data_IF_159955433791
#
_entry.id   IF_159955433791
#
_cell.length_a   1.000
_cell.length_b   1.000
_cell.length_c   1.000
_cell.angle_alpha   90.00
_cell.angle_beta   90.00
_cell.angle_gamma   90.00
#
_symmetry.space_group_name_H-M   'P 1'
#
loop_
_entity.id
_entity.type
_entity.pdbx_description
1 polymer ?
#
# COMPACT_ATOMS: atom_id res chain seq x y z
N UNK A 1 5.77 20.03 -17.63
CA UNK A 1 5.00 18.66 -16.80
C UNK A 1 6.58 18.81 -16.07
N UNK A 2 6.33 18.33 -14.75
CA UNK A 2 7.54 18.16 -13.39
C UNK A 2 8.16 17.08 -13.98
N UNK A 3 9.52 17.29 -13.75
CA UNK A 3 10.66 16.67 -14.02
C UNK A 3 10.97 15.35 -13.42
N UNK A 4 9.99 15.13 -12.39
CA UNK A 4 10.29 14.33 -11.74
C UNK A 4 9.22 13.29 -11.77
N UNK A 5 8.23 12.78 -13.04
CA UNK A 5 8.02 12.03 -12.94
C UNK A 5 8.66 10.26 -13.21
N UNK A 6 8.61 9.16 -12.49
CA UNK A 6 9.45 8.59 -12.78
C UNK A 6 9.42 7.74 -13.82
N UNK A 7 10.53 7.56 -14.34
CA UNK A 7 10.56 6.84 -15.56
C UNK A 7 10.45 5.49 -16.30
N UNK A 8 9.15 5.62 -16.78
CA UNK A 8 8.41 4.31 -16.74
C UNK A 8 8.85 3.14 -17.63
N UNK A 9 9.44 4.02 -18.67
CA UNK A 9 10.15 3.00 -19.55
C UNK A 9 11.31 1.89 -19.49
N UNK A 10 11.74 1.76 -18.29
CA UNK A 10 13.35 0.72 -18.28
C UNK A 10 13.26 -0.37 -18.36
N UNK A 11 11.87 -1.05 -18.03
CA UNK A 11 12.28 -2.65 -18.02
C UNK A 11 11.50 -4.06 -18.65
N UNK A 12 10.22 -2.91 -19.20
CA UNK A 12 9.46 -4.28 -19.99
C UNK A 12 9.56 -4.86 -20.96
N UNK A 13 10.46 -4.29 -21.62
CA UNK A 13 11.37 -4.71 -23.26
C UNK A 13 11.80 -6.09 -23.41
N UNK A 14 11.68 -6.88 -22.16
CA UNK A 14 13.05 -8.07 -21.80
C UNK A 14 11.92 -9.57 -21.81
N UNK A 15 11.33 -9.71 -21.54
CA UNK A 15 10.55 -10.77 -21.06
C UNK A 15 10.76 -10.88 -19.76
N UNK A 16 11.54 -10.41 -18.76
CA UNK A 16 11.89 -10.78 -17.61
C UNK A 16 10.66 -9.53 -16.60
N UNK A 17 10.95 -9.80 -15.16
CA UNK A 17 10.17 -9.11 -14.13
C UNK A 17 9.80 -7.42 -14.33
N UNK A 18 8.68 -7.20 -14.50
CA UNK A 18 8.96 -5.72 -14.73
C UNK A 18 9.08 -5.31 -13.78
N UNK A 19 9.76 -5.34 -12.64
CA UNK A 19 10.97 -4.87 -11.68
C UNK A 19 12.25 -5.37 -11.43
N UNK A 20 13.02 -5.70 -13.27
CA UNK A 20 14.02 -6.21 -13.30
C UNK A 20 14.15 -7.98 -12.70
N UNK A 21 15.55 -8.34 -12.70
CA UNK A 21 16.06 -10.27 -12.36
C UNK A 21 16.20 -9.74 -11.26
N UNK A 22 16.82 -8.60 -10.17
CA UNK A 22 16.59 -8.56 -8.93
C UNK A 22 15.49 -8.63 -8.41
N UNK A 23 13.91 -8.37 -8.87
CA UNK A 23 13.00 -8.38 -8.64
C UNK A 23 12.99 -6.84 -7.63
N UNK A 24 12.02 -6.50 -7.34
CA UNK A 24 11.82 -5.51 -5.70
C UNK A 24 12.96 -5.85 -4.36
N UNK A 25 13.75 -5.00 -4.58
CA UNK A 25 14.93 -5.07 -3.94
C UNK A 25 14.58 -6.06 -2.71
N UNK A 26 15.33 -6.79 -2.44
CA UNK A 26 15.71 -7.94 -1.82
C UNK A 26 16.84 -7.94 -0.27
N UNK A 27 17.20 -6.26 -0.49
CA UNK A 27 17.94 -6.14 0.67
C UNK A 27 17.88 -6.33 2.20
N UNK A 28 18.15 -6.93 2.57
CA UNK A 28 17.95 -7.41 4.17
C UNK A 28 17.89 -5.66 4.80
N UNK A 29 16.43 -5.07 5.08
CA UNK A 29 16.36 -5.85 6.35
C UNK A 29 17.01 -4.84 7.62
N UNK A 30 17.89 -4.27 7.32
CA UNK A 30 18.20 -3.99 8.29
C UNK A 30 17.39 -2.66 9.61
N UNK A 31 16.24 -2.17 8.98
CA UNK A 31 15.29 -1.69 9.58
C UNK A 31 14.55 -3.01 10.44
N UNK A 32 13.98 -3.96 9.71
CA UNK A 32 13.59 -4.99 10.05
C UNK A 32 14.02 -5.72 11.31
N UNK A 33 15.37 -6.06 11.42
CA UNK A 33 16.70 -6.74 11.90
C UNK A 33 16.70 -5.38 13.09
N UNK A 34 17.16 -4.38 12.95
CA UNK A 34 17.32 -3.26 13.79
C UNK A 34 15.64 -3.55 14.80
N UNK A 35 14.78 -3.65 14.25
CA UNK A 35 13.48 -3.19 15.11
C UNK A 35 13.28 -4.77 15.82
N UNK A 36 13.47 -5.93 15.20
CA UNK A 36 13.50 -7.18 15.75
C UNK A 36 14.44 -7.16 16.81
N UNK A 37 16.21 -6.91 16.55
CA UNK A 37 16.75 -6.71 17.54
C UNK A 37 16.30 -6.06 18.98
N UNK A 38 16.24 -4.89 18.65
CA UNK A 38 15.47 -3.70 19.42
C UNK A 38 14.48 -4.43 20.33
N UNK A 39 13.84 -5.51 19.47
CA UNK A 39 12.81 -5.87 20.38
C UNK A 39 12.76 -6.81 21.60
N UNK A 40 13.77 -7.60 20.94
CA UNK A 40 14.31 -8.80 21.73
C UNK A 40 15.30 -8.51 22.52
N UNK A 41 16.32 -7.29 22.77
CA UNK A 41 16.73 -6.85 23.90
C UNK A 41 15.87 -6.01 24.91
N UNK A 42 15.18 -5.65 24.40
CA UNK A 42 13.84 -4.79 25.28
C UNK A 42 13.25 -5.43 26.11
N UNK A 43 13.22 -6.61 25.48
CA UNK A 43 12.54 -8.09 26.37
C UNK A 43 12.86 -8.55 27.32
N UNK A 44 14.59 -8.93 27.19
CA UNK A 44 15.41 -9.28 28.00
C UNK A 44 15.81 -8.64 29.12
N UNK A 45 15.58 -7.04 28.60
CA UNK A 45 16.05 -6.44 29.73
C UNK A 45 14.34 -5.70 30.41
N UNK A 46 13.56 -6.01 30.37
CA UNK A 46 12.06 -5.52 30.95
C UNK A 46 11.89 -6.66 32.10
N UNK A 47 12.52 -8.06 31.73
CA UNK A 47 12.33 -9.15 32.41
C UNK A 47 13.07 -9.21 33.39
N UNK A 48 14.56 -8.62 33.04
CA UNK A 48 15.59 -8.53 34.11
C UNK A 48 14.94 -7.52 34.99
N UNK A 49 14.58 -6.18 34.60
CA UNK A 49 14.47 -5.25 35.81
C UNK A 49 12.92 -5.91 36.59
N UNK A 50 12.40 -6.07 36.23
CA UNK A 50 11.26 -7.27 36.37
C UNK A 50 11.78 -7.67 37.88
N UNK A 51 12.46 -9.33 37.53
CA UNK A 51 13.01 -9.61 38.61
C UNK A 51 13.89 -9.02 39.98
N UNK A 52 14.31 -7.19 39.06
CA UNK A 52 14.99 -6.74 39.98
C UNK A 52 13.81 -5.88 41.27
N UNK A 53 12.47 -6.04 40.90
CA UNK A 53 11.96 -5.15 41.69
C UNK A 53 11.23 -3.95 40.85
N UNK A 54 11.66 -3.32 39.65
CA UNK A 54 11.12 -2.15 39.28
C UNK A 54 9.78 -2.49 38.28
N UNK A 55 8.77 -2.38 38.26
CA UNK A 55 8.15 -2.79 37.77
C UNK A 55 7.48 -1.66 37.06
N UNK A 56 7.63 -0.38 37.25
CA UNK A 56 7.29 0.99 36.61
C UNK A 56 8.05 0.72 35.08
N UNK A 57 9.48 0.49 35.38
CA UNK A 57 10.29 0.65 34.24
C UNK A 57 10.25 -0.96 33.25
N UNK A 58 10.38 -1.65 33.91
CA UNK A 58 9.85 -3.13 33.15
C UNK A 58 8.94 -3.01 32.31
N UNK A 59 7.75 -2.07 32.93
CA UNK A 59 6.56 -2.10 32.19
C UNK A 59 6.68 -1.30 30.93
N UNK A 60 7.35 -0.29 31.12
CA UNK A 60 7.87 1.22 29.73
C UNK A 60 8.38 0.40 29.24
N UNK A 61 9.48 -0.55 29.22
CA UNK A 61 10.30 -1.55 28.63
C UNK A 61 9.64 -2.67 28.03
N UNK A 62 8.29 -3.05 28.39
CA UNK A 62 7.64 -3.83 27.79
C UNK A 62 6.65 -3.27 26.79
N UNK A 63 5.93 -1.31 26.78
CA UNK A 63 5.96 -1.06 25.97
C UNK A 63 6.27 -0.87 24.30
N UNK A 64 7.74 -0.09 24.69
CA UNK A 64 8.91 0.23 23.57
C UNK A 64 9.05 -1.40 23.14
N UNK A 65 9.09 -2.61 24.02
CA UNK A 65 9.13 -4.09 23.12
C UNK A 65 8.18 -4.11 22.06
N UNK A 66 6.73 -4.19 22.55
CA UNK A 66 5.66 -4.04 21.63
C UNK A 66 5.74 -3.02 20.55
N UNK A 67 5.57 -1.80 20.83
CA UNK A 67 6.35 -0.82 19.62
C UNK A 67 7.12 -1.20 18.98
N UNK A 68 8.34 -1.97 19.24
CA UNK A 68 9.07 -2.39 17.45
C UNK A 68 9.05 -3.24 16.97
N UNK A 69 8.57 -3.99 18.06
CA UNK A 69 7.92 -5.54 17.56
C UNK A 69 6.83 -5.50 16.23
N UNK A 70 6.27 -4.27 16.42
CA UNK A 70 5.19 -4.24 15.50
C UNK A 70 5.75 -3.36 14.24
N UNK A 71 7.11 -2.35 14.59
CA UNK A 71 7.73 -1.68 13.29
C UNK A 71 8.47 -3.26 12.50
N UNK A 72 8.84 -4.26 13.38
CA UNK A 72 9.50 -5.12 12.25
C UNK A 72 8.19 -6.19 12.18
N UNK A 73 7.32 -6.72 12.67
CA UNK A 73 6.11 -6.59 11.67
C UNK A 73 5.23 -6.69 10.79
N UNK A 74 5.54 -4.74 10.50
CA UNK A 74 4.96 -4.12 9.43
C UNK A 74 6.41 -4.15 8.42
N UNK A 75 7.32 -4.44 8.66
CA UNK A 75 8.70 -3.93 7.48
C UNK A 75 8.73 -5.71 6.75
N UNK A 76 8.37 -6.72 7.83
CA UNK A 76 8.36 -8.03 7.16
C UNK A 76 7.12 -8.08 5.93
N UNK A 77 6.06 -7.77 6.68
CA UNK A 77 4.76 -7.73 5.83
C UNK A 77 4.93 -6.69 4.38
N UNK A 78 5.79 -5.75 4.56
CA UNK A 78 6.14 -5.31 3.03
C UNK A 78 6.67 -5.70 2.24
N UNK A 79 8.00 -6.49 2.65
CA UNK A 79 8.53 -7.64 2.02
C UNK A 79 8.14 -8.28 1.80
N UNK A 80 6.97 -8.63 2.16
CA UNK A 80 6.09 -10.27 1.38
C UNK A 80 5.36 -10.17 0.38
N UNK A 81 5.81 -10.47 -0.97
CA UNK A 81 4.72 -10.25 -1.72
C UNK A 81 3.70 -11.64 -2.25
N UNK A 82 2.10 -11.55 -1.91
CA UNK A 82 1.71 -13.00 -2.66
C UNK A 82 2.05 -13.31 -3.82
N UNK A 83 2.38 -14.72 -3.82
CA UNK A 83 2.07 -15.48 -5.50
C UNK A 83 0.95 -15.67 -5.59
N UNK A 84 -0.02 -15.54 -5.44
CA UNK A 84 -1.38 -16.34 -5.52
C UNK A 84 -1.99 -15.40 -6.17
N UNK A 85 -2.83 -15.37 -7.12
CA UNK A 85 -3.79 -14.99 -8.02
C UNK A 85 -5.23 -15.53 -7.75
N UNK A 86 -5.13 -14.22 -7.13
CA UNK A 86 -6.96 -14.49 -6.44
C UNK A 86 -7.71 -13.09 -6.89
N UNK A 87 -7.88 -12.72 -8.49
CA UNK A 87 -9.21 -12.35 -8.77
C UNK A 87 -10.12 -12.70 -8.52
N UNK A 88 -11.46 -11.52 -8.53
CA UNK A 88 -12.91 -11.52 -8.12
C UNK A 88 -13.54 -10.72 -8.60
N UNK A 89 -14.70 -10.85 -9.44
CA UNK A 89 -15.88 -9.86 -9.77
C UNK A 89 -15.89 -9.39 -8.47
N UNK A 90 -16.41 -8.23 -8.63
CA UNK A 90 -17.05 -7.08 -8.25
C UNK A 90 -17.35 -6.29 -8.56
N UNK A 91 -18.31 -5.17 -7.70
CA UNK A 91 -18.73 -4.17 -8.40
C UNK A 91 -18.39 -3.06 -7.63
N UNK A 92 -18.13 -2.11 -8.58
CA UNK A 92 -18.01 -0.27 -8.05
C UNK A 92 -19.25 0.47 -8.05
N UNK A 93 -18.59 1.67 -7.32
CA UNK A 93 -19.72 2.34 -6.83
C UNK A 93 -21.30 2.58 -7.42
N UNK A 94 -21.12 2.54 -8.53
CA UNK A 94 -21.83 2.83 -9.83
C UNK A 94 -22.73 1.11 -10.13
N UNK A 95 -22.35 0.60 -9.80
CA UNK A 95 -22.97 -1.10 -9.59
C UNK A 95 -22.39 -1.86 -11.21
N UNK A 96 -21.66 -1.23 -11.79
CA UNK A 96 -20.82 -2.00 -12.52
C UNK A 96 -19.78 -3.15 -12.28
N UNK A 97 -19.99 -4.47 -12.74
CA UNK A 97 -19.11 -5.54 -12.33
C UNK A 97 -18.06 -5.31 -12.89
N UNK A 98 -16.60 -5.88 -12.67
CA UNK A 98 -15.48 -5.95 -13.24
C UNK A 98 -14.19 -6.22 -12.44
N UNK A 99 -13.36 -6.99 -12.88
CA UNK A 99 -12.31 -7.81 -12.18
C UNK A 99 -11.75 -7.30 -11.07
N UNK A 100 -11.64 -7.34 -9.92
CA UNK A 100 -11.11 -6.62 -8.80
C UNK A 100 -9.91 -7.60 -8.22
N UNK A 101 -8.88 -6.80 -7.56
CA UNK A 101 -7.77 -7.64 -6.88
C UNK A 101 -8.19 -6.36 -5.61
N UNK A 102 -7.80 -7.75 -4.43
CA UNK A 102 -8.31 -6.63 -3.03
C UNK A 102 -7.04 -6.58 -2.79
N UNK A 103 -6.85 -5.59 -1.86
CA UNK A 103 -5.62 -4.97 -0.92
C UNK A 103 -5.55 -5.58 0.29
N UNK A 104 -3.87 -6.31 0.91
CA UNK A 104 -4.33 -6.93 1.46
C UNK A 104 -4.12 -6.58 3.13
N UNK A 105 -4.89 -7.42 3.90
CA UNK A 105 -5.87 -6.96 5.35
C UNK A 105 -4.73 -6.87 6.22
N UNK A 106 -3.49 -8.05 5.81
CA UNK A 106 -2.36 -7.64 6.90
C UNK A 106 -1.32 -6.51 7.45
N UNK A 107 -1.47 -5.64 5.48
CA UNK A 107 -0.66 -4.80 5.64
C UNK A 107 -1.67 -3.05 6.40
N UNK A 108 -3.37 -3.09 6.64
CA UNK A 108 -4.49 -2.45 6.94
C UNK A 108 -3.97 -2.57 8.81
N UNK A 109 -3.52 -4.07 9.46
CA UNK A 109 -3.78 -4.37 10.48
C UNK A 109 -2.02 -3.64 11.19
N UNK A 110 -0.98 -3.92 9.99
CA UNK A 110 -0.02 -3.45 10.71
C UNK A 110 -0.04 -2.24 10.91
N UNK A 111 -0.18 -1.37 10.10
CA UNK A 111 -0.57 0.11 9.73
C UNK A 111 -1.18 0.39 10.69
N UNK A 112 -2.36 -0.06 10.86
CA UNK A 112 -3.55 0.81 11.89
C UNK A 112 -2.63 0.67 13.30
N UNK A 113 -2.33 -0.74 13.43
CA UNK A 113 -1.48 -1.27 15.04
C UNK A 113 -0.68 -0.28 15.32
N UNK A 114 0.63 0.20 13.76
CA UNK A 114 1.50 1.02 14.24
C UNK A 114 0.97 2.15 15.39
N UNK A 115 -0.34 3.12 14.60
CA UNK A 115 -0.92 4.24 14.36
C UNK A 115 -1.28 4.49 15.59
N UNK A 116 -1.63 3.46 16.55
CA UNK A 116 -2.25 3.00 17.48
C UNK A 116 -1.78 2.86 18.67
N UNK A 117 -0.70 2.57 18.31
CA UNK A 117 0.72 2.19 19.11
C UNK A 117 1.41 3.60 19.53
N UNK A 118 1.41 4.02 18.19
CA UNK A 118 2.50 5.14 18.38
C UNK A 118 1.27 6.53 19.01
N UNK A 119 0.42 6.91 18.99
CA UNK A 119 -0.33 7.57 19.75
C UNK A 119 -0.32 6.96 21.29
N UNK A 120 -1.05 6.26 21.25
CA UNK A 120 -0.51 5.47 23.04
C UNK A 120 1.05 6.14 23.87
N UNK A 121 1.57 5.64 22.83
CA UNK A 121 3.28 6.27 23.28
C UNK A 121 3.06 7.36 23.40
N UNK A 122 2.94 8.82 22.56
CA UNK A 122 3.15 9.71 22.80
C UNK A 122 2.07 10.23 23.44
N UNK A 123 0.83 10.06 24.01
CA UNK A 123 0.13 10.75 24.84
C UNK A 123 0.68 10.37 26.28
N UNK A 124 1.09 8.74 26.72
CA UNK A 124 1.88 8.12 27.89
C UNK A 124 3.41 9.18 28.35
N UNK A 125 3.98 9.73 27.20
CA UNK A 125 5.39 10.41 27.48
C UNK A 125 4.77 12.09 27.48
N UNK A 126 3.87 12.30 26.98
CA UNK A 126 3.10 13.08 27.42
C UNK A 126 2.39 13.75 28.79
N UNK A 127 2.11 12.66 29.23
CA UNK A 127 1.41 12.73 30.68
C UNK A 127 2.26 12.62 31.60
N UNK A 128 3.40 11.63 31.08
CA UNK A 128 4.79 12.12 32.25
C UNK A 128 5.53 12.85 32.34
N UNK A 129 5.25 14.41 31.37
CA UNK A 129 6.18 15.20 31.25
C UNK A 129 4.87 16.08 31.34
N UNK A 130 3.71 16.10 32.08
CA UNK A 130 3.05 17.41 32.34
C UNK A 130 3.24 17.90 33.50
N UNK A 131 3.86 17.39 34.38
CA UNK A 131 4.32 18.14 35.79
C UNK A 131 6.11 19.06 35.90
N UNK A 132 6.69 18.52 34.51
CA UNK A 132 7.74 18.99 34.30
C UNK A 132 7.72 20.24 32.79
N UNK A 133 7.02 19.75 31.96
CA UNK A 133 6.65 20.87 30.68
C UNK A 133 5.37 20.74 30.59
N UNK A 134 4.62 21.94 30.33
CA UNK A 134 3.36 22.01 30.04
C UNK A 134 3.41 22.03 28.45
N UNK A 135 4.29 22.90 27.77
CA UNK A 135 4.59 23.44 26.18
C UNK A 135 4.69 21.61 26.00
N UNK A 136 5.83 20.95 26.06
CA UNK A 136 6.14 19.99 25.75
C UNK A 136 4.86 18.56 25.55
N UNK A 137 4.36 18.66 26.49
CA UNK A 137 3.36 17.68 26.84
C UNK A 137 2.58 18.23 25.59
N UNK A 138 1.93 19.36 25.74
CA UNK A 138 0.99 19.69 24.89
C UNK A 138 1.32 19.76 23.09
N UNK A 139 2.71 19.78 22.97
CA UNK A 139 3.40 19.76 21.68
C UNK A 139 2.98 17.75 21.58
N UNK A 140 3.65 17.20 22.13
CA UNK A 140 3.07 15.64 22.39
C UNK A 140 1.64 15.13 21.65
N UNK A 141 0.52 15.94 22.26
CA UNK A 141 -0.68 15.65 22.33
C UNK A 141 -0.86 16.08 20.85
N UNK A 142 -0.37 17.53 20.31
CA UNK A 142 -0.72 17.55 19.12
C UNK A 142 0.11 16.32 17.90
N UNK A 143 1.07 16.04 18.21
CA UNK A 143 1.66 15.18 17.55
C UNK A 143 1.05 14.21 17.49
N UNK A 144 0.44 13.42 18.50
CA UNK A 144 -0.48 12.08 18.46
C UNK A 144 -1.90 12.39 17.66
N UNK A 145 -1.60 13.49 17.50
CA UNK A 145 -3.30 13.72 16.44
C UNK A 145 -3.08 13.00 15.17
N UNK A 146 -1.91 13.31 14.86
CA UNK A 146 -1.60 12.28 13.23
C UNK A 146 -1.68 11.15 12.58
N UNK A 147 -1.29 10.32 14.13
CA UNK A 147 -1.27 8.82 13.84
C UNK A 147 -3.12 8.30 14.22
N UNK A 148 -4.10 9.05 15.28
CA UNK A 148 -4.82 9.07 15.31
C UNK A 148 -5.84 9.17 13.93
N UNK A 149 -5.47 10.30 13.34
CA UNK A 149 -6.48 10.55 11.83
C UNK A 149 -5.96 9.78 10.85
N UNK A 150 -4.39 8.62 10.99
CA UNK A 150 -4.42 7.99 10.09
C UNK A 150 -4.74 6.51 10.36
N UNK A 151 -4.51 6.40 11.72
CA UNK A 151 -5.82 5.26 12.37
C UNK A 151 -7.27 5.29 11.37
N UNK A 152 -7.85 6.23 11.61
CA UNK A 152 -9.28 6.73 11.48
C UNK A 152 -9.47 6.61 10.22
N UNK A 153 -8.66 7.07 9.43
CA UNK A 153 -8.35 6.88 7.42
C UNK A 153 -8.69 5.41 7.45
N UNK A 154 -7.55 4.67 7.86
CA UNK A 154 -7.57 3.01 7.24
C UNK A 154 -8.69 2.80 7.90
N UNK A 155 -9.48 3.17 8.59
CA UNK A 155 -10.62 1.67 9.53
C UNK A 155 -11.94 2.16 8.71
N UNK A 156 -11.86 3.18 7.62
CA UNK A 156 -13.15 3.95 7.66
C UNK A 156 -13.03 3.64 5.89
N UNK A 157 -11.70 3.14 5.46
CA UNK A 157 -11.45 3.50 4.05
C UNK A 157 -10.97 1.71 3.73
N UNK A 158 -10.77 0.79 4.59
CA UNK A 158 -10.18 -0.38 4.08
C UNK A 158 -11.39 -1.14 3.94
N UNK A 159 -10.89 -2.45 3.69
CA UNK A 159 -9.84 -2.83 2.66
C UNK A 159 -9.90 -2.16 1.16
N UNK A 160 -8.66 -1.10 0.71
CA UNK A 160 -8.42 -0.62 -0.71
C UNK A 160 -8.87 -1.74 -1.49
N UNK A 161 -9.16 -1.39 -3.08
CA UNK A 161 -9.19 -2.26 -4.24
C UNK A 161 -8.91 -1.59 -5.24
N UNK A 162 -8.27 -2.93 -6.50
CA UNK A 162 -8.15 -1.98 -7.57
C UNK A 162 -9.16 -2.92 -8.86
N UNK A 163 -9.97 -2.05 -9.17
CA UNK A 163 -10.93 -3.09 -10.03
C UNK A 163 -11.05 -2.66 -11.53
N UNK A 164 -11.18 -3.34 -12.13
CA UNK A 164 -11.23 -3.42 -13.57
C UNK A 164 -12.89 -3.51 -14.92
N UNK A 165 -12.84 -2.31 -15.18
CA UNK A 165 -14.73 -2.50 -15.74
C UNK A 165 -14.43 -2.51 -17.08
N UNK A 166 -15.48 -2.25 -17.81
CA UNK A 166 -14.99 -2.14 -19.27
C UNK A 166 -14.94 -0.97 -19.94
N UNK A 167 -15.57 0.02 -18.84
CA UNK A 167 -15.23 1.54 -19.30
C UNK A 167 -13.78 2.10 -18.80
N UNK A 168 -13.35 1.20 -17.48
CA UNK A 168 -12.43 2.16 -17.58
C UNK A 168 -11.30 1.27 -15.72
N UNK A 169 -10.55 1.87 -15.48
CA UNK A 169 -9.49 1.20 -14.19
C UNK A 169 -10.05 2.17 -12.96
N UNK A 170 -10.82 1.86 -12.23
CA UNK A 170 -11.39 1.97 -10.95
C UNK A 170 -10.43 1.79 -9.82
N UNK A 171 -10.08 2.74 -8.70
CA UNK A 171 -9.00 2.48 -7.81
C UNK A 171 -9.44 3.29 -6.90
N UNK A 172 -9.39 2.50 -5.57
CA UNK A 172 -10.26 2.60 -4.04
C UNK A 172 -9.18 2.57 -3.06
N UNK A 173 -8.71 3.72 -2.62
CA UNK A 173 -7.17 3.58 -1.88
C UNK A 173 -7.63 3.91 -0.49
N UNK A 174 -7.23 4.41 0.46
CA UNK A 174 -7.53 4.76 1.90
C UNK A 174 -7.70 6.34 1.69
N UNK A 175 -6.92 7.05 0.97
CA UNK A 175 -7.10 8.41 0.80
C UNK A 175 -8.16 9.42 -0.36
N UNK A 176 -8.14 8.25 -1.51
CA UNK A 176 -9.09 8.37 -2.25
C UNK A 176 -10.02 6.99 -3.29
N UNK A 177 -10.61 7.69 -4.02
CA UNK A 177 -11.43 7.06 -4.89
C UNK A 177 -11.26 7.72 -6.45
N UNK A 178 -10.60 6.77 -7.52
CA UNK A 178 -10.44 7.57 -8.68
C UNK A 178 -11.16 6.24 -9.67
N UNK A 179 -11.37 7.14 -10.92
CA UNK A 179 -11.68 6.13 -11.80
C UNK A 179 -10.94 6.89 -13.23
N UNK A 180 -10.06 5.97 -14.04
CA UNK A 180 -9.51 6.89 -15.08
C UNK A 180 -10.15 5.85 -16.34
N UNK A 181 -11.27 6.74 -17.40
CA UNK A 181 -11.46 6.22 -18.58
C UNK A 181 -10.28 5.36 -19.21
N UNK A 182 -10.83 4.35 -20.12
CA UNK A 182 -9.56 3.82 -20.60
C UNK A 182 -9.05 4.10 -21.65
N UNK A 183 -10.00 5.22 -22.33
CA UNK A 183 -9.32 6.49 -23.79
C UNK A 183 -8.41 7.18 -22.95
N UNK A 184 -8.20 7.45 -22.10
CA UNK A 184 -7.41 8.34 -21.40
C UNK A 184 -6.28 7.73 -20.28
N UNK A 185 -6.17 6.37 -20.40
CA UNK A 185 -4.53 6.01 -20.03
C UNK A 185 -3.80 6.07 -21.13
N UNK A 186 -2.75 6.43 -20.75
CA UNK A 186 -1.60 6.26 -21.70
C UNK A 186 -0.35 5.48 -21.61
N UNK A 187 -0.76 4.99 -20.67
CA UNK A 187 0.58 4.20 -20.25
C UNK A 187 0.42 3.36 -19.12
N UNK A 188 0.94 1.85 -18.86
CA UNK A 188 0.56 1.39 -17.90
C UNK A 188 1.79 0.29 -17.37
N UNK A 189 2.70 1.14 -16.74
CA UNK A 189 4.35 0.96 -16.41
C UNK A 189 4.60 0.46 -15.36
N UNK A 190 5.63 0.02 -14.90
CA UNK A 190 6.22 -0.75 -13.68
C UNK A 190 7.52 0.80 -12.98
N UNK A 191 7.23 1.20 -11.55
CA UNK A 191 8.11 1.68 -10.91
C UNK A 191 8.40 1.56 -9.60
N UNK A 192 9.12 2.31 -9.19
CA UNK A 192 9.98 2.47 -7.93
C UNK A 192 9.59 3.53 -7.15
N UNK A 193 9.09 4.17 -5.85
CA UNK A 193 8.73 4.90 -5.40
C UNK A 193 9.26 5.11 -3.64
N UNK A 194 10.53 5.73 -3.78
CA UNK A 194 10.81 5.73 -2.21
C UNK A 194 11.09 4.17 -1.64
N UNK A 195 11.93 3.19 -2.56
CA UNK A 195 12.29 2.08 -2.63
C UNK A 195 11.09 0.93 -2.68
N UNK A 196 9.66 1.76 -2.74
CA UNK A 196 8.91 0.69 -2.93
C UNK A 196 8.21 0.80 -4.12
N UNK A 197 7.93 -0.54 -4.79
CA UNK A 197 7.31 -0.92 -6.06
C UNK A 197 6.21 -0.91 -6.01
N UNK A 198 5.62 -0.33 -7.41
CA UNK A 198 4.62 0.49 -7.53
C UNK A 198 4.53 -0.15 -9.16
N UNK A 199 2.62 -0.29 -9.32
CA UNK A 199 2.64 -0.47 -10.88
C UNK A 199 1.81 1.27 -10.85
N UNK A 200 2.38 1.94 -11.96
CA UNK A 200 1.85 3.34 -12.11
C UNK A 200 0.83 3.08 -13.47
N UNK A 201 -0.48 3.80 -13.47
CA UNK A 201 -0.96 4.09 -14.48
C UNK A 201 -0.95 5.43 -14.82
N UNK A 202 -0.48 5.72 -15.67
CA UNK A 202 -0.47 7.38 -16.46
C UNK A 202 -1.75 7.95 -17.40
N UNK A 203 -2.84 8.52 -16.92
CA UNK A 203 -4.06 8.97 -17.44
C UNK A 203 -4.29 10.21 -17.76
N UNK A 204 -4.36 10.75 -18.48
CA UNK A 204 -4.77 12.05 -18.90
C UNK A 204 -5.95 12.43 -18.48
N UNK A 205 -6.66 13.92 -17.40
CA UNK A 205 -7.36 14.37 -17.01
C UNK A 205 -8.55 14.08 -18.31
N UNK A 206 -9.98 14.21 -17.96
CA UNK A 206 -11.23 13.84 -18.41
C UNK A 206 -12.65 14.05 -17.84
N UNK A 207 -13.11 14.53 -18.63
CA UNK A 207 -14.70 15.08 -18.04
C UNK A 207 -15.15 13.79 -16.99
N UNK A 208 -15.08 12.56 -17.68
CA UNK A 208 -15.15 11.16 -17.40
C UNK A 208 -14.29 11.12 -16.08
N UNK A 209 -13.07 11.40 -15.75
CA UNK A 209 -12.22 11.24 -14.85
C UNK A 209 -13.07 11.64 -13.86
N UNK A 210 -13.10 10.28 -12.43
CA UNK A 210 -14.04 10.78 -11.02
C UNK A 210 -13.06 10.78 -10.08
N UNK A 211 -12.74 11.74 -8.83
CA UNK A 211 -11.96 11.73 -7.84
C UNK A 211 -12.64 12.39 -7.03
N UNK A 212 -12.76 11.51 -5.97
CA UNK A 212 -13.49 11.32 -4.60
C UNK A 212 -12.42 11.30 -3.89
N UNK A 213 -11.98 12.24 -3.00
CA UNK A 213 -11.09 12.50 -1.70
C UNK A 213 -11.26 12.18 -0.41
N UNK A 214 -11.28 10.93 0.23
CA UNK A 214 -11.70 10.57 1.38
C UNK A 214 -11.29 11.44 2.63
N UNK A 215 -9.84 11.79 2.34
CA UNK A 215 -8.93 12.28 3.50
C UNK A 215 -8.60 13.69 3.28
N UNK A 216 -8.85 14.79 3.98
CA UNK A 216 -8.00 15.78 4.18
C UNK A 216 -7.08 16.15 3.37
N UNK A 217 -6.59 17.07 2.08
CA UNK A 217 -5.07 17.33 1.89
C UNK A 217 -3.80 17.03 2.60
N UNK A 218 -3.75 17.47 3.93
CA UNK A 218 -2.42 17.06 4.34
C UNK A 218 -2.23 15.70 4.96
N UNK A 219 -3.27 14.96 5.01
CA UNK A 219 -3.49 13.50 5.16
C UNK A 219 -3.16 12.67 3.70
N UNK A 220 -3.59 13.18 2.76
CA UNK A 220 -3.71 12.31 1.44
C UNK A 220 -2.51 12.15 0.26
N UNK A 221 -1.32 12.78 0.94
CA UNK A 221 -0.13 11.80 1.81
C UNK A 221 0.78 12.10 0.26
N UNK A 222 1.62 11.49 -0.23
CA UNK A 222 2.43 11.37 -1.33
C UNK A 222 1.44 10.85 -2.72
N UNK A 223 0.53 9.85 -2.65
CA UNK A 223 -0.35 9.45 -3.51
C UNK A 223 -1.42 10.83 -4.28
N UNK A 224 -1.32 11.98 -3.14
CA UNK A 224 -1.71 13.23 -4.02
C UNK A 224 -1.12 13.69 -4.84
N UNK A 225 0.25 13.82 -4.85
CA UNK A 225 1.62 14.50 -5.22
C UNK A 225 1.96 13.51 -6.83
N UNK A 226 1.47 12.37 -7.12
CA UNK A 226 1.79 11.52 -7.82
C UNK A 226 0.73 11.63 -8.68
N UNK A 227 -0.66 11.92 -8.98
CA UNK A 227 -1.44 12.84 -10.08
C UNK A 227 -1.43 13.35 -11.26
N UNK A 228 -1.21 13.34 -12.59
CA UNK A 228 -2.42 12.37 -12.64
C UNK A 228 -2.18 10.75 -12.82
N UNK A 229 -0.96 10.45 -12.43
CA UNK A 229 -0.87 9.01 -12.04
C UNK A 229 -1.28 8.02 -10.88
N UNK A 230 -2.08 7.40 -11.42
CA UNK A 230 -2.66 6.22 -10.51
C UNK A 230 -1.38 5.54 -9.96
N UNK A 231 -1.19 5.41 -8.67
CA UNK A 231 -0.09 4.43 -8.19
C UNK A 231 -0.85 3.50 -7.42
N UNK A 232 0.14 1.95 -7.83
CA UNK A 232 -0.57 0.79 -6.90
C UNK A 232 0.47 0.15 -6.50
N UNK A 233 0.28 0.95 -5.38
CA UNK A 233 1.54 -0.03 -4.22
C UNK A 233 1.70 -1.68 -4.12
N UNK A 234 2.78 -2.11 -4.55
CA UNK A 234 2.64 -3.55 -4.71
C UNK A 234 2.52 -4.23 -3.10
N UNK A 235 3.16 -3.74 -2.13
CA UNK A 235 3.19 -4.74 -0.64
C UNK A 235 2.14 -4.70 -0.50
N UNK A 236 0.72 -3.33 -0.81
CA UNK A 236 -0.59 -3.76 -0.18
C UNK A 236 -1.56 -4.87 -1.03
N UNK A 237 -1.15 -4.92 -2.68
CA UNK A 237 -2.19 -6.31 -3.31
C UNK A 237 -2.29 -6.91 -2.49
N UNK A 238 -3.23 -7.89 -2.25
CA UNK A 238 -3.54 -9.63 -2.10
C UNK A 238 -3.32 -10.28 -2.97
N UNK A 239 -2.94 -10.22 -4.23
CA UNK A 239 -2.66 -10.79 -5.59
C UNK A 239 -1.05 -10.90 -6.21
N UNK A 240 -0.92 -11.72 -6.44
CA UNK A 240 0.47 -11.42 -7.33
C UNK A 240 0.37 -10.25 -8.13
N UNK A 241 1.53 -9.69 -7.83
CA UNK A 241 1.85 -8.00 -8.81
C UNK A 241 2.15 -8.28 -10.38
N UNK A 242 2.76 -9.06 -10.02
CA UNK A 242 2.96 -9.45 -12.17
C UNK A 242 1.94 -9.39 -12.19
N UNK A 243 1.07 -10.69 -12.29
CA UNK A 243 -0.21 -10.95 -12.65
C UNK A 243 -0.96 -9.58 -12.83
N UNK A 244 -1.07 -8.77 -12.42
CA UNK A 244 -1.76 -7.70 -11.77
C UNK A 244 -1.68 -6.60 -13.06
N UNK A 245 -0.38 -6.41 -13.06
CA UNK A 245 0.96 -5.68 -13.55
C UNK A 245 0.49 -6.45 -15.31
N UNK A 246 0.44 -7.27 -15.68
CA UNK A 246 -0.35 -7.73 -16.82
C UNK A 246 -1.06 -7.86 -17.23
N UNK A 247 -2.23 -8.16 -15.93
CA UNK A 247 -3.96 -8.19 -16.57
C UNK A 247 -4.20 -6.44 -17.09
N UNK A 248 -3.49 -5.34 -16.16
CA UNK A 248 -3.39 -4.19 -16.69
C UNK A 248 -3.23 -3.64 -17.77
N UNK A 249 -1.94 -3.93 -18.27
CA UNK A 249 -1.39 -4.30 -19.77
C UNK A 249 -1.99 -4.72 -20.92
N UNK A 250 -2.50 -6.11 -20.46
CA UNK A 250 -3.33 -6.96 -21.37
C UNK A 250 -4.51 -5.82 -21.84
N UNK A 251 -5.40 -5.55 -21.24
CA UNK A 251 -6.83 -4.29 -21.63
C UNK A 251 -6.21 -3.12 -21.68
N UNK A 252 -5.14 -2.36 -21.44
CA UNK A 252 -4.39 -1.61 -22.01
C UNK A 252 -4.51 -1.23 -23.20
N UNK A 253 -3.50 -2.49 -23.89
CA UNK A 253 -3.21 -3.22 -25.08
C UNK A 253 -4.78 -3.64 -26.18
N UNK A 254 -5.60 -4.15 -26.06
CA UNK A 254 -6.47 -4.89 -25.77
C UNK A 254 -7.88 -3.84 -25.75
N UNK A 255 -7.80 -3.36 -26.34
CA UNK A 255 -9.74 -2.86 -25.97
C UNK A 255 -10.47 -3.57 -26.38
N UNK A 256 -10.46 -4.95 -27.34
CA UNK A 256 -11.80 -5.63 -27.62
C UNK A 256 -11.99 -5.79 -26.99
N UNK A 257 -10.90 -7.04 -25.57
CA UNK A 257 -11.22 -7.61 -24.81
C UNK A 257 -12.02 -7.10 -23.64
N UNK A 258 -11.51 -5.60 -23.44
CA UNK A 258 -12.93 -4.58 -22.12
C UNK A 258 -13.70 -5.46 -21.82
N UNK A 259 -14.45 -6.07 -22.94
CA UNK A 259 -16.37 -6.32 -22.59
C UNK A 259 -15.98 -7.55 -21.99
N UNK A 260 -15.09 -8.68 -21.79
CA UNK A 260 -14.98 -9.59 -20.74
C UNK A 260 -14.52 -9.50 -19.53
N UNK A 261 -14.29 -7.99 -19.20
CA UNK A 261 -14.08 -7.80 -17.60
C UNK A 261 -15.50 -8.27 -17.00
N UNK A 262 -16.29 -7.80 -17.36
CA UNK A 262 -17.53 -7.77 -16.28
C UNK A 262 -17.97 -9.49 -16.29
N UNK A 263 -17.10 -10.15 -16.69
CA UNK A 263 -17.26 -11.89 -16.58
C UNK A 263 -16.38 -12.81 -16.37
N UNK A 264 -16.78 -13.97 -15.98
CA UNK A 264 -15.76 -15.40 -15.81
C UNK A 264 -14.19 -15.42 -16.35
N UNK A 265 -15.07 -14.97 -18.18
CA UNK A 265 -13.94 -15.39 -18.94
C UNK A 265 -12.66 -14.24 -18.82
N UNK A 266 -12.68 -13.02 -17.65
CA UNK A 266 -11.87 -12.22 -17.77
C UNK A 266 -10.62 -12.95 -16.43
N UNK A 267 -12.25 -13.34 -15.42
CA UNK A 267 -11.39 -13.91 -14.40
C UNK A 267 -10.11 -15.20 -14.48
N UNK A 268 -10.82 -16.39 -15.48
CA UNK A 268 -10.17 -17.28 -16.53
C UNK A 268 -9.06 -16.81 -16.99
N UNK A 269 -8.91 -16.01 -17.92
CA UNK A 269 -7.56 -14.99 -18.74
C UNK A 269 -6.75 -15.26 -17.61
N UNK A 270 -7.46 -14.35 -16.24
CA UNK A 270 -6.40 -13.48 -15.33
C UNK A 270 -5.55 -14.81 -15.05
N UNK A 271 -6.50 -16.04 -13.97
CA UNK A 271 -5.67 -17.11 -13.48
C UNK A 271 -4.84 -17.59 -14.28
N UNK A 272 -5.10 -18.17 -15.86
CA UNK A 272 -4.38 -18.47 -16.78
C UNK A 272 -3.38 -18.08 -16.92
N UNK A 273 -2.74 -16.92 -17.06
CA UNK A 273 -2.02 -15.77 -17.10
C UNK A 273 -1.58 -15.93 -19.10
N UNK A 274 -3.02 -15.98 -19.42
CA UNK A 274 -3.57 -15.48 -20.65
C UNK A 274 -2.80 -14.38 -21.12
N UNK A 275 -2.02 -13.53 -21.07
CA UNK A 275 -2.32 -12.13 -21.74
C UNK A 275 -1.15 -12.04 -22.43
N UNK A 276 -0.35 -13.02 -23.07
CA UNK A 276 0.58 -13.48 -23.90
C UNK A 276 0.68 -14.12 -25.10
N UNK A 277 -0.78 -13.72 -25.96
CA UNK A 277 -1.03 -14.25 -27.24
C UNK A 277 -0.49 -13.79 -28.08
N UNK A 278 0.83 -13.50 -28.24
CA UNK A 278 1.87 -12.44 -28.94
C UNK A 278 1.17 -12.98 -30.62
N UNK A 279 0.17 -12.36 -31.52
CA UNK A 279 0.31 -13.28 -32.81
C UNK A 279 2.22 -13.25 -32.99
N UNK A 280 2.73 -14.59 -33.36
CA UNK A 280 3.85 -14.92 -33.86
C UNK A 280 3.53 -14.11 -34.44
N UNK A 281 4.75 -13.30 -35.04
CA UNK A 281 5.04 -12.44 -36.34
C UNK A 281 5.13 -14.23 -37.67
N UNK A 282 3.83 -14.95 -38.01
CA UNK A 282 3.88 -15.30 -39.52
C UNK A 282 3.94 -14.58 -40.15
#
# INVERSE_FOLDING_TARGET
MPDDIPNLDTAAAAGGSPWGEDGPSRWPGFSFVLCALLAAIGLVTAVVTAIGGDLPRAAFLVGATIVMGHFAGWFYASRRYPRDINPQIARIDDGTPGVSFRYRTAMYYWTASNSVLMTLALIAIALALLPDSMVIAIVLLLLAAFPVLMAFALLRHAPGRLTLVPAGIYHSSIAFTYFAPWDTVREVGSSEFARTPLIAVAAMPSEATRIVRAAPHAIAGWEQRLFPVLAIQVPWLSSDPVAVYQTLRHYHENPEHRAELSSEAALDRVRQRRFLLRPDNR
#
